data_IF_494338442605
#
_entry.id   IF_494338442605
#
_cell.length_a   1.000
_cell.length_b   1.000
_cell.length_c   1.000
_cell.angle_alpha   90.00
_cell.angle_beta   90.00
_cell.angle_gamma   90.00
#
_symmetry.space_group_name_H-M   'P 1'
#
loop_
_entity.id
_entity.type
_entity.pdbx_description
1 polymer ?
#
# COMPACT_ATOMS: atom_id res chain seq x y z
N UNK A 1 -16.47 14.23 -7.42
CA UNK A 1 -15.05 14.05 -6.74
C UNK A 1 -14.54 13.29 -6.64
N UNK A 2 -14.18 12.35 -6.94
CA UNK A 2 -13.56 10.88 -6.33
C UNK A 2 -13.28 10.84 -4.83
N UNK A 3 -14.15 10.43 -3.98
CA UNK A 3 -13.76 10.04 -2.59
C UNK A 3 -13.92 8.64 -2.24
N UNK A 4 -13.12 8.27 -3.06
CA UNK A 4 -12.36 6.81 -3.27
C UNK A 4 -11.33 6.02 -3.63
N UNK A 5 -10.43 4.66 -2.89
CA UNK A 5 -9.66 4.57 -3.58
C UNK A 5 -9.24 3.03 -3.48
N UNK A 6 -8.47 2.21 -3.02
CA UNK A 6 -8.17 1.20 -3.09
C UNK A 6 -8.18 0.83 -1.02
N UNK A 7 -9.18 0.12 -0.88
CA UNK A 7 -9.10 -0.66 0.67
C UNK A 7 -7.80 -0.97 0.83
N UNK A 8 -7.27 -0.44 2.44
CA UNK A 8 -6.34 -0.92 2.88
C UNK A 8 -5.97 -1.41 4.56
N UNK A 9 -5.06 -2.11 4.49
CA UNK A 9 -5.08 -2.24 6.20
C UNK A 9 -3.67 -0.81 6.64
N UNK A 10 -3.70 -1.12 8.24
CA UNK A 10 -2.62 -0.58 8.77
C UNK A 10 -1.60 -0.56 8.26
N UNK A 11 -0.77 -1.43 7.30
CA UNK A 11 0.18 -2.05 7.32
C UNK A 11 0.29 -1.84 5.64
N UNK A 12 -0.38 -1.02 4.90
CA UNK A 12 -0.36 -0.32 3.74
C UNK A 12 -0.70 -1.66 2.72
N UNK A 13 -1.38 -3.02 3.35
CA UNK A 13 -1.69 -3.74 2.02
C UNK A 13 -2.56 -4.04 1.44
N UNK A 14 -3.00 -3.65 0.29
CA UNK A 14 -4.25 -3.81 -0.46
C UNK A 14 -5.09 -4.83 -0.20
N UNK A 15 -6.14 -4.52 0.34
CA UNK A 15 -7.47 -5.55 0.86
C UNK A 15 -8.33 -6.05 -0.80
N UNK A 16 -8.65 -7.46 -1.12
CA UNK A 16 -9.80 -8.19 -1.64
C UNK A 16 -10.91 -7.60 -1.17
N UNK A 17 -12.59 -7.93 -1.97
CA UNK A 17 -13.65 -7.59 -1.63
C UNK A 17 -13.52 -8.53 -0.37
N UNK A 18 -13.23 -9.90 0.32
CA UNK A 18 -13.43 -9.78 1.39
C UNK A 18 -12.91 -9.65 2.63
N UNK A 19 -12.09 -8.24 2.78
CA UNK A 19 -11.12 -7.89 3.65
C UNK A 19 -10.01 -8.51 4.06
N UNK A 20 -9.75 -8.92 2.94
CA UNK A 20 -8.01 -9.92 3.32
C UNK A 20 -6.98 -9.48 2.47
N UNK A 21 -5.97 -9.60 2.77
CA UNK A 21 -4.78 -9.07 2.61
C UNK A 21 -4.54 -9.48 0.95
N UNK A 22 -4.28 -8.96 0.03
CA UNK A 22 -3.52 -9.67 -1.62
C UNK A 22 -2.06 -9.75 -1.63
N UNK A 23 -1.54 -10.84 -1.21
CA UNK A 23 -0.37 -11.05 -1.24
C UNK A 23 0.59 -10.24 -2.14
N UNK A 24 1.60 -9.54 -1.95
CA UNK A 24 2.56 -8.81 -2.44
C UNK A 24 2.06 -7.44 -3.20
N UNK A 25 0.85 -7.03 -2.75
CA UNK A 25 0.68 -5.96 -3.03
C UNK A 25 0.23 -4.54 -1.85
N UNK A 26 0.84 -3.57 -1.99
CA UNK A 26 1.03 -2.29 -1.48
C UNK A 26 0.66 -1.24 -1.79
N UNK A 27 0.07 -0.36 -1.21
CA UNK A 27 0.03 0.68 -2.31
C UNK A 27 0.19 2.06 -1.02
N UNK A 28 0.49 3.31 -1.61
CA UNK A 28 0.21 4.41 -0.67
C UNK A 28 -0.20 5.95 -1.39
N UNK A 29 -0.35 6.92 -0.19
CA UNK A 29 -0.46 8.20 -1.08
C UNK A 29 -1.90 8.32 -1.67
N UNK A 30 -2.36 8.60 -2.82
CA UNK A 30 -3.52 9.07 -3.07
C UNK A 30 -4.62 8.16 -3.24
N UNK A 31 -3.98 7.34 -4.04
CA UNK A 31 -4.89 5.82 -4.31
C UNK A 31 -5.02 4.98 -3.44
N UNK A 32 -5.07 5.47 -1.79
CA UNK A 32 -5.94 5.08 -0.72
C UNK A 32 -7.50 5.12 -0.63
N UNK A 33 -7.36 6.49 -1.41
CA UNK A 33 -8.74 7.19 -0.71
C UNK A 33 -8.34 8.57 0.07
N UNK A 34 -8.54 9.41 0.11
CA UNK A 34 -7.97 10.59 0.87
C UNK A 34 -8.93 11.39 1.76
N UNK A 35 -10.27 11.61 1.36
CA UNK A 35 -11.32 12.02 1.91
C UNK A 35 -12.19 11.66 1.49
N UNK A 36 -13.61 11.40 2.12
CA UNK A 36 -15.00 11.19 2.09
C UNK A 36 -16.06 12.70 2.06
N UNK A 37 -15.08 13.60 2.71
CA UNK A 37 -16.07 15.26 2.80
C UNK A 37 -14.96 16.25 2.85
N UNK A 38 -14.00 16.35 3.32
CA UNK A 38 -12.86 17.41 3.38
C UNK A 38 -11.47 16.88 3.26
N UNK A 39 -10.61 17.93 2.73
CA UNK A 39 -9.42 17.44 2.38
C UNK A 39 -8.53 19.27 3.56
N UNK A 40 -7.97 18.46 4.68
CA UNK A 40 -7.80 19.61 5.50
C UNK A 40 -6.17 19.70 4.77
N UNK A 41 -5.81 20.47 4.47
CA UNK A 41 -4.75 20.84 4.19
C UNK A 41 -3.45 20.68 4.18
N UNK A 42 -2.36 19.77 3.07
CA UNK A 42 -0.82 19.11 4.01
C UNK A 42 -0.86 17.68 3.69
N UNK A 43 -3.06 17.12 4.45
CA UNK A 43 -2.52 15.83 4.51
C UNK A 43 -1.95 14.89 3.35
N UNK A 44 -2.22 15.44 2.19
CA UNK A 44 -1.97 14.24 1.33
C UNK A 44 -0.34 13.64 0.96
N UNK A 45 0.46 15.10 1.57
CA UNK A 45 1.77 14.65 1.53
C UNK A 45 2.42 14.37 2.73
N UNK A 46 1.68 14.52 4.03
CA UNK A 46 1.61 13.41 5.27
C UNK A 46 1.21 11.94 5.16
N UNK A 47 0.02 11.98 4.76
CA UNK A 47 0.25 10.50 4.00
C UNK A 47 0.78 9.13 3.40
N UNK A 48 1.35 10.60 2.16
CA UNK A 48 2.40 9.53 1.13
C UNK A 48 2.97 9.28 1.73
N UNK A 49 4.19 10.44 2.84
CA UNK A 49 5.24 9.95 3.83
C UNK A 49 5.46 8.85 4.66
N UNK A 50 4.28 8.96 5.40
CA UNK A 50 3.59 7.69 6.24
C UNK A 50 3.53 6.82 6.12
N UNK A 51 2.58 6.30 5.18
CA UNK A 51 2.45 4.99 4.32
C UNK A 51 3.23 4.35 3.33
N UNK A 52 4.23 5.52 3.06
CA UNK A 52 4.92 4.81 2.10
C UNK A 52 6.24 4.83 2.60
N UNK A 53 6.65 4.92 3.85
CA UNK A 53 7.52 4.14 5.06
C UNK A 53 6.86 2.85 5.76
N UNK A 54 5.65 2.95 5.71
CA UNK A 54 5.04 1.66 6.15
C UNK A 54 5.09 0.68 5.31
N UNK A 55 4.61 1.08 4.29
CA UNK A 55 4.87 -0.32 2.61
C UNK A 55 5.83 -0.34 2.63
N UNK A 56 7.16 0.19 2.72
CA UNK A 56 8.53 -0.02 2.21
C UNK A 56 8.98 -0.97 3.05
N UNK A 57 8.84 -0.52 4.55
CA UNK A 57 9.42 -1.23 5.66
C UNK A 57 8.84 -2.83 5.44
N UNK A 58 7.31 -3.13 5.06
CA UNK A 58 6.32 -3.81 5.24
C UNK A 58 7.03 -5.24 3.92
N UNK A 59 7.20 -4.51 2.51
CA UNK A 59 7.78 -4.90 1.54
C UNK A 59 9.16 -5.31 1.96
N UNK A 60 9.73 -4.96 2.81
CA UNK A 60 11.30 -5.16 2.96
C UNK A 60 11.33 -6.08 3.42
N UNK A 61 10.56 -6.24 4.92
CA UNK A 61 10.23 -7.55 5.54
C UNK A 61 10.36 -8.68 5.05
N UNK A 62 9.07 -8.32 3.76
CA UNK A 62 8.47 -9.54 3.13
C UNK A 62 9.44 -10.62 1.88
N UNK A 63 10.19 -9.36 1.46
CA UNK A 63 11.06 -10.01 1.01
C UNK A 63 12.72 -10.78 1.58
N UNK A 64 12.78 -9.95 3.04
CA UNK A 64 14.06 -11.04 3.52
C UNK A 64 13.23 -12.05 3.72
N UNK A 65 12.29 -12.79 3.94
CA UNK A 65 11.44 -13.83 4.39
C UNK A 65 11.58 -14.29 3.19
N UNK A 66 11.32 -14.07 2.14
CA UNK A 66 10.96 -14.57 0.83
C UNK A 66 12.03 -15.00 -0.43
N UNK A 67 13.18 -14.60 0.28
CA UNK A 67 14.32 -15.29 -0.58
C UNK A 67 14.26 -14.81 -1.68
N UNK A 68 15.58 -14.76 -2.37
CA UNK A 68 15.94 -14.28 -4.03
C UNK A 68 15.07 -15.10 -4.97
N UNK A 69 13.97 -14.35 -5.21
CA UNK A 69 12.70 -14.92 -6.83
C UNK A 69 14.05 -14.63 -7.61
N UNK A 70 14.99 -15.24 -8.05
CA UNK A 70 15.72 -15.66 -9.69
C UNK A 70 14.62 -16.80 -10.25
N UNK A 71 13.98 -15.73 -11.46
CA UNK A 71 13.31 -16.50 -12.38
C UNK A 71 14.68 -17.34 -13.12
N UNK A 72 14.82 -18.54 -13.09
CA UNK A 72 15.32 -19.36 -13.91
C UNK A 72 14.40 -19.84 -15.07
N UNK A 73 13.36 -19.62 -15.26
CA UNK A 73 13.21 -20.06 -16.65
C UNK A 73 13.40 -19.64 -17.64
N UNK A 74 14.06 -18.34 -17.94
CA UNK A 74 15.03 -17.55 -19.19
C UNK A 74 16.71 -18.09 -19.13
N UNK A 75 16.83 -19.31 -18.37
CA UNK A 75 18.27 -19.77 -18.62
C UNK A 75 18.44 -21.15 -19.40
#
# INVERSE_FOLDING_TARGET
MSTGGLSVDGSSRVLNTDGRPIGGLWTAGEITGIFHDLYPSGTSVLRSLTFGRIAGRDVAAELAKSGPRVDLSLA
#
